data_IF_493273693939
#
_entry.id   IF_493273693939
#
_cell.length_a   1.000
_cell.length_b   1.000
_cell.length_c   1.000
_cell.angle_alpha   90.00
_cell.angle_beta   90.00
_cell.angle_gamma   90.00
#
_symmetry.space_group_name_H-M   'P 1'
#
loop_
_entity.id
_entity.type
_entity.pdbx_description
1 polymer ?
#
# COMPACT_ATOMS: atom_id res chain seq x y z
N UNK A 1 8.20 -13.59 -7.79
CA UNK A 1 8.07 -11.99 -7.50
C UNK A 1 9.03 -10.97 -7.31
N UNK A 2 9.24 -10.73 -7.85
CA UNK A 2 10.29 -9.85 -7.29
C UNK A 2 10.27 -8.81 -6.33
N UNK A 3 11.16 -8.88 -4.65
CA UNK A 3 10.78 -7.45 -3.94
C UNK A 3 10.80 -6.50 -4.16
N UNK A 4 10.13 -5.46 -4.64
CA UNK A 4 10.41 -3.82 -4.79
C UNK A 4 11.25 -3.90 -4.03
N UNK A 5 12.77 -3.36 -4.34
CA UNK A 5 13.52 -2.64 -3.06
C UNK A 5 12.81 -1.58 -2.53
N UNK A 6 13.33 -0.89 -1.26
CA UNK A 6 12.55 0.59 -0.89
C UNK A 6 13.58 1.22 -1.24
N UNK A 7 13.05 2.43 -2.31
CA UNK A 7 13.72 3.12 -2.06
C UNK A 7 14.11 4.05 -1.11
N UNK A 8 15.85 3.92 -1.10
CA UNK A 8 16.25 4.65 -0.03
C UNK A 8 17.00 6.03 0.05
N UNK A 9 15.90 6.41 0.66
CA UNK A 9 16.34 8.00 0.32
C UNK A 9 17.65 8.29 0.29
N UNK A 10 17.96 9.25 -0.82
CA UNK A 10 19.35 9.92 -0.69
C UNK A 10 19.52 10.86 0.34
N UNK A 11 20.72 10.43 1.33
CA UNK A 11 20.97 10.99 2.45
C UNK A 11 21.31 12.29 1.99
N UNK A 12 21.92 12.90 0.81
CA UNK A 12 22.35 14.04 0.47
C UNK A 12 21.28 14.88 0.61
N UNK A 13 19.98 14.07 -0.67
CA UNK A 13 18.93 15.13 -0.72
C UNK A 13 17.86 15.35 0.64
N UNK A 14 18.19 14.67 1.85
CA UNK A 14 17.59 14.47 2.79
C UNK A 14 17.90 16.10 3.50
N UNK A 15 19.68 15.68 3.92
CA UNK A 15 20.43 16.86 4.33
C UNK A 15 20.19 18.34 3.49
N UNK A 16 20.16 18.19 2.33
CA UNK A 16 19.48 19.88 1.64
C UNK A 16 18.03 20.01 2.05
N UNK A 17 17.25 18.93 1.61
CA UNK A 17 15.72 19.54 2.81
C UNK A 17 15.56 20.11 3.79
N UNK A 18 16.57 19.77 4.47
CA UNK A 18 16.47 20.17 6.15
C UNK A 18 17.35 21.07 6.52
N UNK A 19 18.22 21.55 5.24
CA UNK A 19 19.29 23.03 5.28
C UNK A 19 18.32 24.25 4.42
N UNK A 20 17.50 23.46 3.72
CA UNK A 20 16.49 24.51 3.14
C UNK A 20 15.15 25.22 3.71
N UNK A 21 14.70 24.01 4.43
CA UNK A 21 13.45 24.28 5.94
C UNK A 21 14.27 25.24 6.90
N UNK A 22 15.39 24.88 7.25
CA UNK A 22 16.02 25.66 8.14
C UNK A 22 16.12 27.01 8.00
N UNK A 23 16.54 27.09 6.79
CA UNK A 23 17.18 28.43 6.33
C UNK A 23 15.76 29.44 5.65
N UNK A 24 14.30 28.79 5.36
CA UNK A 24 13.52 29.81 4.85
C UNK A 24 13.35 29.19 3.89
N UNK A 25 14.36 28.71 2.91
CA UNK A 25 14.51 28.55 1.31
C UNK A 25 14.03 27.38 0.78
N UNK A 26 12.41 27.68 0.67
CA UNK A 26 11.70 26.78 0.64
C UNK A 26 11.39 26.44 -0.78
N UNK A 27 12.25 25.72 -1.43
CA UNK A 27 11.90 25.39 -3.11
C UNK A 27 10.90 24.59 -3.64
N UNK A 28 9.53 24.94 -3.83
CA UNK A 28 8.40 24.11 -3.74
C UNK A 28 8.80 23.49 -5.28
N UNK A 29 9.30 21.97 -5.34
CA UNK A 29 9.11 21.17 -6.37
C UNK A 29 7.67 21.14 -6.45
N UNK A 30 7.28 21.21 -7.92
CA UNK A 30 5.75 21.05 -8.63
C UNK A 30 5.92 19.51 -8.16
N UNK A 31 5.09 18.89 -7.20
CA UNK A 31 5.03 18.05 -7.36
C UNK A 31 4.22 17.07 -9.00
N UNK A 32 4.53 16.23 -9.85
CA UNK A 32 4.12 15.53 -10.54
C UNK A 32 2.38 15.41 -10.63
N UNK A 33 1.71 16.13 -11.57
CA UNK A 33 -0.03 16.17 -10.86
C UNK A 33 -0.15 14.31 -11.47
N UNK A 34 -0.47 13.66 -10.61
CA UNK A 34 -1.27 11.96 -10.66
C UNK A 34 -2.26 12.18 -11.61
N UNK A 35 -2.52 12.79 -12.92
CA UNK A 35 -3.22 12.35 -13.71
C UNK A 35 -4.02 11.22 -13.59
N UNK A 36 -3.88 10.13 -13.40
CA UNK A 36 -4.13 8.87 -12.83
C UNK A 36 -4.21 8.11 -11.38
N UNK A 37 -5.42 8.35 -10.70
CA UNK A 37 -5.03 7.28 -9.51
C UNK A 37 -5.47 5.67 -9.57
N UNK A 38 -4.20 5.60 -10.16
CA UNK A 38 -4.62 3.90 -9.98
C UNK A 38 -4.77 3.18 -8.56
N UNK A 39 -4.47 3.64 -7.28
CA UNK A 39 -4.87 3.33 -6.12
C UNK A 39 -6.53 3.38 -6.04
N UNK A 40 -7.19 4.61 -6.40
CA UNK A 40 -8.46 4.40 -6.43
C UNK A 40 -9.23 3.82 -7.34
N UNK A 41 -8.17 3.53 -8.22
CA UNK A 41 -9.07 2.69 -9.17
C UNK A 41 -8.94 1.13 -8.76
N UNK A 42 -8.25 0.94 -8.09
CA UNK A 42 -7.81 -0.34 -7.29
C UNK A 42 -8.68 -0.46 -6.25
N UNK A 43 -9.12 -0.20 -5.40
CA UNK A 43 -9.88 0.06 -4.51
C UNK A 43 -11.26 0.15 -5.02
N UNK A 44 -11.53 0.32 -5.75
CA UNK A 44 -12.99 0.33 -6.31
C UNK A 44 -12.90 -0.99 -6.72
N UNK A 45 -12.12 -1.48 -7.75
CA UNK A 45 -12.13 -3.27 -8.52
C UNK A 45 -12.08 -4.02 -6.81
N UNK A 46 -11.59 -3.87 -6.42
CA UNK A 46 -11.13 -4.83 -4.92
C UNK A 46 -12.25 -4.35 -4.14
N UNK A 47 -13.31 -3.86 -3.90
CA UNK A 47 -14.64 -3.55 -2.90
C UNK A 47 -15.73 -4.53 -3.36
N UNK A 48 -15.51 -4.12 -5.21
CA UNK A 48 -16.80 -5.54 -5.99
C UNK A 48 -15.92 -6.79 -6.26
N UNK A 49 -15.03 -6.78 -6.64
CA UNK A 49 -14.46 -8.34 -6.61
C UNK A 49 -14.42 -8.95 -4.70
N UNK A 50 -14.13 -8.53 -4.01
CA UNK A 50 -14.53 -9.05 -2.44
C UNK A 50 -15.36 -9.24 -2.17
N UNK A 51 -16.61 -8.55 -2.48
CA UNK A 51 -18.12 -8.55 -2.54
C UNK A 51 -18.55 -10.02 -3.27
N UNK A 52 -18.26 -9.95 -4.65
CA UNK A 52 -18.50 -11.23 -5.12
C UNK A 52 -17.91 -12.56 -5.05
N UNK A 53 -16.73 -12.35 -4.75
CA UNK A 53 -16.11 -13.66 -4.09
C UNK A 53 -16.84 -14.21 -2.51
N UNK A 54 -17.31 -13.06 -2.27
CA UNK A 54 -17.73 -13.49 -0.25
C UNK A 54 -19.37 -14.07 -0.71
N UNK A 55 -19.92 -13.90 -1.56
CA UNK A 55 -21.35 -14.50 -2.34
C UNK A 55 -21.54 -15.52 -2.90
N UNK A 56 -19.67 -15.96 -3.57
CA UNK A 56 -19.88 -17.55 -4.14
C UNK A 56 -19.71 -18.34 -2.85
N UNK A 57 -19.21 -18.17 -1.75
CA UNK A 57 -19.11 -19.23 -0.44
C UNK A 57 -19.38 -19.24 0.03
N UNK A 58 -20.05 -20.88 0.99
CA UNK A 58 -20.77 -20.68 1.58
C UNK A 58 -20.21 -20.49 3.19
N UNK A 59 -21.18 -20.83 3.75
CA UNK A 59 -20.80 -20.70 5.53
C UNK A 59 -19.61 -21.82 5.89
N UNK A 60 -19.63 -22.63 5.57
CA UNK A 60 -18.59 -23.53 5.73
C UNK A 60 -17.09 -23.12 5.30
N UNK A 61 -17.18 -22.88 3.60
CA UNK A 61 -16.12 -22.32 3.08
C UNK A 61 -15.20 -21.39 4.11
N UNK A 62 -16.19 -20.26 3.66
CA UNK A 62 -15.88 -19.24 4.55
C UNK A 62 -14.60 -19.70 6.13
N UNK A 63 -15.96 -20.65 6.94
CA UNK A 63 -15.12 -20.77 8.01
C UNK A 63 -13.97 -21.94 7.78
N UNK A 64 -13.75 -22.38 7.24
CA UNK A 64 -12.47 -23.16 6.43
C UNK A 64 -11.53 -22.16 6.39
N UNK A 65 -12.09 -20.88 5.62
CA UNK A 65 -10.57 -19.98 5.19
C UNK A 65 -10.49 -19.22 5.79
N UNK A 66 -11.22 -18.56 7.09
CA UNK A 66 -10.88 -17.92 8.00
C UNK A 66 -9.78 -18.95 8.95
N UNK A 67 -10.59 -19.77 9.46
CA UNK A 67 -9.57 -20.71 10.64
C UNK A 67 -8.08 -20.82 10.11
N UNK A 68 -7.82 -21.17 8.48
CA UNK A 68 -6.41 -21.21 7.95
C UNK A 68 -6.00 -20.20 7.77
N UNK A 69 -6.41 -18.99 7.63
CA UNK A 69 -5.69 -17.53 8.08
C UNK A 69 -5.34 -17.24 9.28
N UNK A 70 -6.21 -18.12 10.01
CA UNK A 70 -5.78 -17.53 11.44
C UNK A 70 -4.20 -18.30 12.03
N UNK A 71 -4.69 -19.81 11.50
CA UNK A 71 -3.31 -20.44 12.24
C UNK A 71 -1.79 -19.71 10.90
N UNK A 72 -2.30 -19.32 9.88
CA UNK A 72 -1.07 -18.80 8.87
C UNK A 72 -0.19 -17.60 9.92
N UNK A 73 -1.85 -16.99 10.51
CA UNK A 73 -0.97 -15.36 11.31
C UNK A 73 -0.76 -15.75 12.85
N UNK A 74 -0.77 -16.82 13.44
CA UNK A 74 -1.02 -16.53 14.89
C UNK A 74 -0.29 -18.03 15.06
N UNK A 75 -0.02 -19.32 14.37
CA UNK A 75 0.72 -20.41 14.28
C UNK A 75 2.17 -20.62 14.06
N UNK A 76 1.83 -19.93 12.61
CA UNK A 76 3.35 -19.47 11.64
C UNK A 76 4.49 -18.79 12.59
N UNK A 77 4.68 -19.28 14.48
CA UNK A 77 6.22 -18.66 14.64
C UNK A 77 6.86 -19.83 14.93
#
# INVERSE_FOLDING_TARGET
MVKRKKKEHDFAINAFRVMQEATGEIQEIPKPKKEFDAKALGHKGGLKGGKARAEKLTPEQRKEIAQKAARSRWLLK
#
